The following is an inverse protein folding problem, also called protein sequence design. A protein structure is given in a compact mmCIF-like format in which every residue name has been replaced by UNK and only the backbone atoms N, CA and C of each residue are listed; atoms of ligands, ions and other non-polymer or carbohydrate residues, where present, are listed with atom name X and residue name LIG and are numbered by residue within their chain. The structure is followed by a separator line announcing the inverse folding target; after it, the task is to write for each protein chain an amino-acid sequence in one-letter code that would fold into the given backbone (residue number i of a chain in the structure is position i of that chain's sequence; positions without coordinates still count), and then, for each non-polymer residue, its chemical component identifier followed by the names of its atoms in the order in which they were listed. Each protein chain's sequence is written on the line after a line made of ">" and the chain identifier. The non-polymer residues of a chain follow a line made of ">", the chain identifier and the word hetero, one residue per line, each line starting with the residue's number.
data_IF_761113193038
#
_entry.id   IF_761113193038
#
_cell.length_a   1.000
_cell.length_b   1.000
_cell.length_c   1.000
_cell.angle_alpha   90.00
_cell.angle_beta   90.00
_cell.angle_gamma   90.00
#
_symmetry.space_group_name_H-M   'P 1'
#
loop_
_entity.id
_entity.type
_entity.pdbx_description
1 polymer ?
#
# COMPACT_ATOMS: atom_id res chain seq x y z
N UNK A 1 15.27 4.89 -6.93
CA UNK A 1 14.24 3.85 -6.94
C UNK A 1 13.27 3.89 -5.93
N UNK A 2 12.15 3.29 -6.65
CA UNK A 2 10.70 3.18 -5.97
C UNK A 2 10.27 2.07 -5.31
N UNK A 3 9.80 1.89 -4.42
CA UNK A 3 8.76 0.55 -3.63
C UNK A 3 7.40 0.42 -4.67
N UNK A 4 7.04 -0.56 -5.00
CA UNK A 4 5.71 -0.78 -5.31
C UNK A 4 5.03 -2.05 -4.41
N UNK A 5 4.18 -1.62 -4.35
CA UNK A 5 3.25 -2.22 -3.20
C UNK A 5 2.78 -3.82 -3.50
N UNK A 6 2.65 -4.91 -2.75
CA UNK A 6 2.94 -6.11 -2.80
C UNK A 6 3.92 -6.92 -3.78
N UNK A 7 4.89 -6.12 -3.97
CA UNK A 7 6.22 -6.33 -5.05
C UNK A 7 7.42 -6.45 -4.14
N UNK A 8 7.40 -4.94 -3.46
CA UNK A 8 8.94 -5.29 -3.17
C UNK A 8 9.03 -5.38 -1.45
N UNK A 9 9.98 -5.16 -0.94
CA UNK A 9 10.41 -5.24 0.82
C UNK A 9 9.44 -4.41 1.89
N UNK A 10 9.41 -4.42 2.91
CA UNK A 10 8.76 -3.60 3.76
C UNK A 10 9.77 -2.75 4.51
N UNK A 11 9.14 -1.58 5.22
CA UNK A 11 10.08 -0.24 5.61
C UNK A 11 9.16 -0.85 6.96
N UNK A 12 10.22 -0.77 8.41
CA UNK A 12 9.49 -0.91 9.46
C UNK A 12 10.53 0.07 10.04
N UNK A 13 9.18 1.23 10.22
CA UNK A 13 9.04 2.56 11.31
C UNK A 13 8.31 2.29 12.43
N UNK A 14 8.74 2.70 13.48
CA UNK A 14 8.52 2.91 15.39
C UNK A 14 7.54 4.13 14.66
N UNK A 15 6.12 4.62 15.18
CA UNK A 15 5.49 5.24 15.18
C UNK A 15 4.33 5.57 15.67
N UNK A 16 3.63 6.70 16.36
CA UNK A 16 2.10 7.01 16.22
C UNK A 16 1.33 7.28 15.18
N UNK A 17 1.69 7.23 14.04
CA UNK A 17 0.66 7.74 12.94
C UNK A 17 0.06 6.44 12.72
N UNK A 18 -1.15 7.45 11.71
CA UNK A 18 -2.29 6.70 11.69
C UNK A 18 -2.31 5.79 10.06
N UNK A 19 -2.81 5.06 9.57
CA UNK A 19 -2.69 4.65 8.28
C UNK A 19 -2.98 5.71 7.18
N UNK A 20 -2.46 5.44 5.97
CA UNK A 20 -2.41 6.99 5.50
C UNK A 20 -2.09 7.80 5.47
N UNK A 21 -1.18 8.26 6.90
CA UNK A 21 -0.79 9.38 7.15
C UNK A 21 0.46 9.32 6.08
N UNK A 22 1.34 10.57 5.18
CA UNK A 22 2.42 10.39 4.98
C UNK A 22 3.29 10.95 5.99
N UNK A 23 4.72 10.22 6.26
CA UNK A 23 5.70 10.63 6.99
C UNK A 23 7.06 10.81 6.02
N UNK A 24 7.79 11.94 6.98
CA UNK A 24 9.72 11.76 6.52
C UNK A 24 10.05 10.48 6.67
N UNK A 25 10.69 9.95 6.87
CA UNK A 25 11.52 9.10 7.68
C UNK A 25 13.32 8.90 7.20
N UNK A 26 14.16 8.48 7.87
CA UNK A 26 14.92 8.23 7.32
C UNK A 26 15.79 6.96 7.70
N UNK A 27 16.04 6.29 6.76
CA UNK A 27 16.81 4.70 6.36
C UNK A 27 17.77 4.86 6.87
N UNK A 28 18.07 4.00 8.12
CA UNK A 28 19.05 3.84 9.07
C UNK A 28 20.05 2.40 8.53
N UNK A 29 18.93 1.56 8.12
CA UNK A 29 19.37 -0.06 7.67
C UNK A 29 18.59 -0.81 6.67
N UNK A 30 19.37 -1.00 5.65
CA UNK A 30 18.82 -2.26 4.49
C UNK A 30 18.87 -3.57 5.88
N UNK A 31 18.18 -4.29 5.34
CA UNK A 31 17.75 -5.49 5.69
C UNK A 31 17.83 -6.45 4.92
N UNK A 32 17.49 -8.02 5.54
CA UNK A 32 17.90 -8.74 4.09
C UNK A 32 16.36 -8.96 3.41
N UNK A 33 16.50 -9.27 2.61
CA UNK A 33 15.70 -9.54 1.02
C UNK A 33 14.61 -8.09 0.67
N UNK A 34 15.70 -6.99 0.83
CA UNK A 34 15.27 -5.59 0.72
C UNK A 34 14.21 -4.79 1.20
N UNK A 35 14.12 -5.48 2.88
CA UNK A 35 13.61 -4.31 3.99
C UNK A 35 14.17 -3.07 4.22
N UNK A 36 13.79 -2.68 5.06
CA UNK A 36 14.26 -1.43 5.65
C UNK A 36 14.15 -1.11 7.19
N UNK A 37 14.70 -0.53 8.25
CA UNK A 37 14.68 -0.05 9.19
C UNK A 37 14.92 1.32 9.25
N UNK A 38 13.84 2.17 9.62
CA UNK A 38 14.03 3.81 9.50
C UNK A 38 13.60 4.58 10.94
N UNK A 39 13.33 5.66 10.77
CA UNK A 39 13.38 6.56 11.93
C UNK A 39 12.54 7.54 11.57
N UNK A 40 11.31 7.85 12.58
CA UNK A 40 10.66 8.79 12.41
C UNK A 40 10.92 10.38 12.25
N UNK A 41 11.23 11.06 11.34
CA UNK A 41 11.46 12.59 10.91
C UNK A 41 10.36 13.33 11.59
N UNK A 42 9.72 13.27 10.87
CA UNK A 42 7.82 14.34 10.97
C UNK A 42 6.73 13.46 10.09
N UNK A 43 5.66 13.43 10.39
CA UNK A 43 4.70 14.02 9.72
C UNK A 43 4.04 15.33 8.81
N UNK A 44 4.19 14.74 7.36
CA UNK A 44 3.74 15.91 6.52
C UNK A 44 2.29 16.01 6.47
N UNK A 45 1.70 17.43 6.45
CA UNK A 45 0.73 17.91 5.94
C UNK A 45 0.20 17.19 4.70
N UNK A 46 -0.72 16.57 4.47
CA UNK A 46 -1.25 16.12 3.00
C UNK A 46 -3.00 16.55 3.37
N UNK A 47 -3.11 17.55 1.92
CA UNK A 47 -4.86 17.78 1.72
C UNK A 47 -5.67 16.39 2.24
N UNK A 48 -6.33 17.02 2.96
CA UNK A 48 -7.69 16.13 3.38
C UNK A 48 -8.10 15.07 1.76
N UNK A 49 -7.72 14.38 2.10
CA UNK A 49 -8.46 13.38 1.12
C UNK A 49 -9.69 12.77 1.00
N UNK A 50 -10.49 12.90 0.26
CA UNK A 50 -12.51 13.00 0.76
C UNK A 50 -12.06 11.66 0.72
N UNK A 51 -12.69 10.61 2.05
CA UNK A 51 -12.81 9.49 2.28
C UNK A 51 -13.95 8.62 1.08
N UNK A 52 -13.30 8.04 0.44
CA UNK A 52 -14.34 7.83 -0.47
C UNK A 52 -15.10 6.42 -0.23
N UNK A 53 -16.21 7.12 -0.41
CA UNK A 53 -17.37 6.51 0.20
C UNK A 53 -17.14 5.03 -0.13
N UNK A 54 -17.64 3.84 0.42
CA UNK A 54 -17.93 2.80 -0.09
C UNK A 54 -18.01 2.47 -1.67
N UNK A 55 -17.48 1.70 -2.37
CA UNK A 55 -18.09 2.27 -3.91
C UNK A 55 -19.09 1.00 -4.10
N UNK A 56 -20.00 1.55 -4.31
CA UNK A 56 -21.76 1.35 -4.58
C UNK A 56 -21.12 -0.45 -5.63
N UNK A 57 -21.55 -1.60 -4.90
CA UNK A 57 -21.05 -2.39 -5.56
C UNK A 57 -21.52 -2.78 -6.69
N UNK A 58 -20.12 -2.50 -7.84
CA UNK A 58 -20.67 -3.05 -9.55
C UNK A 58 -21.31 -4.44 -9.57
N UNK A 59 -22.29 -4.42 -9.97
CA UNK A 59 -22.20 -6.02 -10.60
C UNK A 59 -21.95 -5.96 -11.83
N UNK A 60 -20.56 -6.79 -12.37
CA UNK A 60 -20.49 -7.57 -13.20
C UNK A 60 -21.67 -8.23 -14.15
N UNK A 61 -22.30 -7.82 -15.73
CA UNK A 61 -23.30 -8.86 -16.64
C UNK A 61 -22.12 -9.92 -16.87
N UNK A 62 -22.52 -11.13 -16.02
CA UNK A 62 -21.69 -12.22 -15.93
C UNK A 62 -22.41 -12.93 -16.98
N UNK A 63 -21.73 -12.91 -18.78
CA UNK A 63 -22.40 -13.90 -19.69
C UNK A 63 -22.19 -14.84 -19.32
N UNK A 64 -23.11 -16.02 -19.66
CA UNK A 64 -23.05 -17.42 -19.24
C UNK A 64 -21.97 -17.76 -20.47
N UNK A 65 -20.66 -18.40 -19.66
CA UNK A 65 -19.75 -18.86 -20.35
C UNK A 65 -20.30 -20.50 -20.91
N UNK A 66 -20.36 -20.73 -22.35
CA UNK A 66 -20.34 -21.71 -22.68
C UNK A 66 -19.15 -22.37 -22.95
N UNK A 67 -18.55 -23.19 -22.19
CA UNK A 67 -17.13 -24.31 -22.34
C UNK A 67 -16.46 -23.84 -21.38
N UNK A 68 -15.87 -25.15 -20.54
CA UNK A 68 -14.52 -24.96 -20.01
C UNK A 68 -13.54 -26.17 -21.12
N UNK A 69 -12.32 -25.55 -22.38
CA UNK A 69 -11.48 -26.15 -22.67
C UNK A 69 -10.46 -26.58 -22.33
N UNK A 70 -10.13 -27.82 -21.68
CA UNK A 70 -8.71 -27.92 -21.05
C UNK A 70 -9.13 -29.42 -19.90
N UNK A 71 -8.96 -30.33 -20.45
CA UNK A 71 -8.45 -31.38 -19.79
C UNK A 71 -6.74 -31.57 -20.15
#
# INVERSE_FOLDING_TARGET
>A
PWQADDIDGVTWVRTVATPGSLIETRVTAVQDDYDFTADFVRTLEMPAVPSAAPARGRTLPVAPSIGSFGR
#
